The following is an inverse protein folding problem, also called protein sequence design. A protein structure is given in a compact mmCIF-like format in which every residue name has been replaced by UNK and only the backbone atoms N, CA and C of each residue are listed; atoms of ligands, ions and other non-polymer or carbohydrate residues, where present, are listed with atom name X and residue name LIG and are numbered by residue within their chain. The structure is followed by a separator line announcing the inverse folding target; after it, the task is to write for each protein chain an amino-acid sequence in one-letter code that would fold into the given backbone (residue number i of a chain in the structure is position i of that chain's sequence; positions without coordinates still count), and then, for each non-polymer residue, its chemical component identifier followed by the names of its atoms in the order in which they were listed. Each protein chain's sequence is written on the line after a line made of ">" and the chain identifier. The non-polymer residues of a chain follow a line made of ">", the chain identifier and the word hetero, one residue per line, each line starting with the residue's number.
data_IF_379805975940
#
_entry.id   IF_379805975940
#
_cell.length_a   1.000
_cell.length_b   1.000
_cell.length_c   1.000
_cell.angle_alpha   90.00
_cell.angle_beta   90.00
_cell.angle_gamma   90.00
#
_symmetry.space_group_name_H-M   'P 1'
#
loop_
_entity.id
_entity.type
_entity.pdbx_description
1 polymer ?
#
# COMPACT_ATOMS: atom_id res chain seq x y z
N UNK A 1 2.12 22.05 -27.18
CA UNK A 1 1.20 22.79 -27.52
C UNK A 1 0.37 22.28 -27.81
N UNK A 2 -0.90 22.94 -28.07
CA UNK A 2 -2.46 22.49 -28.26
C UNK A 2 -3.33 23.33 -28.88
N UNK A 3 -3.68 23.00 -30.43
CA UNK A 3 -4.52 23.86 -31.41
C UNK A 3 -5.47 24.74 -30.40
N UNK A 4 -6.31 24.34 -29.94
CA UNK A 4 -7.46 24.75 -28.87
C UNK A 4 -6.98 26.00 -28.49
N UNK A 5 -5.84 26.02 -27.19
CA UNK A 5 -5.12 26.67 -26.52
C UNK A 5 -5.22 28.07 -27.33
N UNK A 6 -4.74 27.89 -28.70
CA UNK A 6 -4.69 28.90 -29.54
C UNK A 6 -5.44 29.39 -30.66
N UNK A 7 -6.65 29.05 -30.32
CA UNK A 7 -8.00 29.51 -31.42
C UNK A 7 -7.68 28.93 -32.41
N UNK A 8 -7.21 27.89 -33.13
CA UNK A 8 -7.27 27.06 -33.78
C UNK A 8 -8.15 25.84 -34.73
N UNK A 9 -8.88 25.59 -33.18
CA UNK A 9 -9.83 24.55 -33.03
C UNK A 9 -11.30 25.18 -33.14
N UNK A 10 -12.33 24.43 -33.31
CA UNK A 10 -13.64 24.65 -32.62
C UNK A 10 -13.55 23.80 -30.93
N UNK A 11 -15.10 24.43 -30.77
CA UNK A 11 -15.32 24.26 -28.62
C UNK A 11 -14.87 22.28 -28.79
N UNK A 12 -15.54 21.36 -29.73
CA UNK A 12 -15.51 19.99 -29.87
C UNK A 12 -14.23 19.46 -30.11
N UNK A 13 -12.98 20.50 -31.22
CA UNK A 13 -12.04 20.13 -31.56
C UNK A 13 -10.69 19.33 -30.02
N UNK A 14 -11.16 19.38 -28.74
CA UNK A 14 -10.50 19.68 -27.88
C UNK A 14 -9.75 18.26 -27.93
N UNK A 15 -10.11 16.66 -28.62
CA UNK A 15 -9.09 16.03 -28.95
C UNK A 15 -7.70 16.39 -29.79
N UNK A 16 -7.84 17.05 -30.98
CA UNK A 16 -7.05 17.47 -31.79
C UNK A 16 -6.05 18.31 -31.61
N UNK A 17 -4.31 17.25 -31.68
CA UNK A 17 -3.29 17.44 -31.02
C UNK A 17 -2.48 18.39 -32.23
N UNK A 18 -3.11 18.70 -33.45
CA UNK A 18 -2.12 19.70 -34.46
C UNK A 18 -3.26 20.53 -34.97
N UNK A 19 -2.42 21.20 -35.57
CA UNK A 19 -3.05 22.20 -36.32
C UNK A 19 -1.60 22.89 -36.94
N UNK A 20 -1.90 23.06 -38.50
CA UNK A 20 -0.81 24.21 -38.86
C UNK A 20 -0.75 25.65 -38.53
N UNK A 21 -0.05 26.54 -38.08
CA UNK A 21 -0.46 27.77 -37.75
C UNK A 21 1.54 28.67 -38.03
N UNK A 22 1.74 29.06 -38.48
CA UNK A 22 3.17 30.23 -38.64
C UNK A 22 2.96 30.89 -37.75
N UNK A 23 1.66 31.57 -37.59
CA UNK A 23 1.50 32.55 -36.17
C UNK A 23 2.19 31.82 -34.97
N UNK A 24 1.71 30.95 -34.68
CA UNK A 24 2.00 30.13 -33.51
C UNK A 24 3.71 29.30 -33.94
N UNK A 25 4.03 29.16 -34.74
CA UNK A 25 5.32 28.95 -35.57
C UNK A 25 6.05 29.51 -34.76
N UNK A 26 5.77 31.14 -35.35
CA UNK A 26 6.84 32.08 -35.21
C UNK A 26 7.07 32.42 -33.13
N UNK A 27 5.79 32.41 -32.29
CA UNK A 27 5.88 32.90 -31.34
C UNK A 27 6.63 31.26 -30.28
N UNK A 28 6.30 30.25 -30.95
CA UNK A 28 7.07 29.33 -30.24
C UNK A 28 8.88 29.47 -30.42
N UNK A 29 8.91 29.70 -31.73
CA UNK A 29 10.18 29.66 -32.02
C UNK A 29 11.37 30.87 -30.87
N UNK A 30 9.98 32.16 -30.95
CA UNK A 30 10.92 33.11 -29.87
C UNK A 30 11.29 32.62 -28.27
N UNK A 31 10.93 31.19 -27.55
CA UNK A 31 11.05 30.43 -26.64
C UNK A 31 12.08 29.67 -26.98
N UNK A 32 12.43 29.37 -27.79
CA UNK A 32 13.14 27.91 -27.57
C UNK A 32 14.14 28.23 -27.83
N UNK A 33 15.03 29.51 -27.81
CA UNK A 33 16.59 29.74 -27.32
C UNK A 33 16.73 29.87 -25.50
N UNK A 34 15.64 29.77 -25.47
CA UNK A 34 15.15 30.43 -23.80
C UNK A 34 15.39 29.47 -22.81
N UNK A 35 15.12 28.17 -23.59
CA UNK A 35 15.05 26.26 -22.74
C UNK A 35 16.61 25.88 -22.97
N UNK A 36 16.90 25.20 -21.94
CA UNK A 36 17.59 24.45 -21.41
C UNK A 36 17.81 22.85 -22.20
N UNK A 37 16.26 22.87 -22.03
CA UNK A 37 15.87 21.64 -22.53
C UNK A 37 14.47 21.20 -23.06
N UNK A 38 13.91 20.91 -24.38
CA UNK A 38 12.44 20.71 -25.02
C UNK A 38 12.17 19.26 -25.22
N UNK A 39 11.06 19.00 -24.93
CA UNK A 39 10.21 17.59 -25.18
C UNK A 39 9.67 17.94 -25.69
N UNK A 40 8.85 17.15 -27.03
CA UNK A 40 7.57 17.26 -27.46
C UNK A 40 7.39 16.06 -28.47
N UNK A 41 5.97 15.99 -28.79
CA UNK A 41 5.67 14.77 -29.61
C UNK A 41 6.14 15.51 -31.07
N UNK A 42 6.23 14.53 -32.22
CA UNK A 42 6.36 14.78 -33.55
C UNK A 42 5.38 16.06 -33.88
N UNK A 43 3.93 15.65 -33.61
CA UNK A 43 3.67 17.55 -33.81
C UNK A 43 3.82 18.54 -33.09
N UNK A 44 4.17 18.42 -31.79
CA UNK A 44 4.61 19.62 -30.90
C UNK A 44 5.71 20.12 -32.11
N UNK A 45 6.95 19.37 -32.39
CA UNK A 45 7.64 19.33 -33.24
C UNK A 45 7.50 20.41 -34.56
N UNK A 46 6.53 19.57 -34.95
CA UNK A 46 6.14 19.91 -36.72
C UNK A 46 5.82 21.72 -36.51
N UNK A 47 4.81 22.36 -35.22
CA UNK A 47 4.59 23.51 -35.17
C UNK A 47 5.67 24.31 -34.87
N UNK A 48 6.41 23.85 -33.72
CA UNK A 48 8.21 24.43 -33.44
C UNK A 48 8.99 24.47 -34.69
N UNK A 49 9.15 23.72 -35.68
CA UNK A 49 9.76 23.79 -36.90
C UNK A 49 9.19 24.67 -38.01
N UNK A 50 7.59 24.29 -37.57
CA UNK A 50 7.33 25.04 -39.28
C UNK A 50 6.93 24.08 -40.27
N UNK A 51 6.64 22.58 -40.47
CA UNK A 51 6.92 21.80 -41.49
C UNK A 51 6.34 20.35 -40.32
N UNK A 52 5.76 19.51 -41.44
CA UNK A 52 5.32 18.31 -41.05
C UNK A 52 6.25 17.11 -41.20
N UNK A 53 7.66 17.56 -41.66
CA UNK A 53 8.55 16.79 -41.62
C UNK A 53 9.33 16.99 -40.23
N UNK A 54 8.97 15.52 -39.41
CA UNK A 54 9.58 15.47 -38.02
C UNK A 54 11.27 15.79 -38.07
N UNK A 55 11.91 15.30 -38.75
CA UNK A 55 13.07 15.72 -38.82
C UNK A 55 13.65 17.10 -39.39
N UNK A 56 13.25 17.46 -40.83
CA UNK A 56 13.05 18.99 -40.73
C UNK A 56 12.70 19.27 -39.93
N UNK A 57 11.51 19.64 -38.81
CA UNK A 57 11.09 20.20 -37.76
C UNK A 57 11.90 20.68 -37.11
N UNK A 58 12.73 19.40 -36.53
CA UNK A 58 13.57 19.35 -35.43
C UNK A 58 14.98 20.05 -36.04
N UNK A 59 15.82 20.15 -37.21
CA UNK A 59 16.74 20.80 -37.50
C UNK A 59 16.19 22.16 -37.86
N UNK A 60 14.92 22.37 -37.76
CA UNK A 60 14.56 24.28 -38.23
C UNK A 60 14.86 24.56 -36.56
N UNK A 61 14.00 23.69 -35.67
CA UNK A 61 14.31 24.18 -34.13
C UNK A 61 16.09 23.90 -33.71
N UNK A 62 16.59 23.02 -34.04
CA UNK A 62 18.16 23.13 -33.62
C UNK A 62 19.41 24.31 -34.36
N UNK A 63 18.36 24.74 -34.92
CA UNK A 63 19.19 26.08 -35.96
C UNK A 63 18.91 27.36 -35.07
N UNK A 64 18.20 26.97 -34.25
CA UNK A 64 17.89 28.78 -33.34
C UNK A 64 18.05 28.36 -31.51
N UNK A 65 18.25 27.06 -31.02
CA UNK A 65 18.59 26.97 -29.75
C UNK A 65 19.56 25.64 -29.78
N UNK A 66 20.62 25.65 -28.73
CA UNK A 66 21.33 25.11 -28.34
C UNK A 66 21.27 23.53 -27.17
N UNK A 67 19.62 23.74 -26.88
CA UNK A 67 18.76 22.88 -25.53
C UNK A 67 18.43 21.50 -26.35
N UNK A 68 18.94 20.52 -25.52
CA UNK A 68 18.92 19.27 -25.61
C UNK A 68 17.04 19.56 -25.96
N UNK A 69 17.28 18.00 -27.53
CA UNK A 69 15.56 18.22 -28.20
C UNK A 69 15.02 16.49 -27.80
N UNK A 70 14.10 16.46 -26.90
CA UNK A 70 13.18 15.38 -26.93
C UNK A 70 12.32 15.11 -27.74
N UNK A 71 12.43 14.10 -29.10
CA UNK A 71 11.33 13.59 -29.57
C UNK A 71 10.59 12.33 -29.17
N UNK A 72 9.33 12.60 -28.82
CA UNK A 72 8.66 11.07 -28.31
C UNK A 72 7.86 10.78 -29.95
N UNK A 73 7.94 9.93 -29.99
CA UNK A 73 7.62 9.33 -31.05
C UNK A 73 6.69 7.95 -30.56
N UNK A 74 5.69 8.08 -29.82
CA UNK A 74 4.58 6.98 -29.58
C UNK A 74 5.16 6.09 -28.72
N UNK A 75 5.04 4.90 -29.54
CA UNK A 75 4.82 3.47 -28.86
C UNK A 75 6.54 3.19 -29.49
N UNK A 76 6.99 4.30 -30.02
CA UNK A 76 9.24 3.73 -30.49
C UNK A 76 9.49 4.50 -29.36
N UNK A 77 8.87 4.94 -28.23
CA UNK A 77 9.80 5.61 -27.59
C UNK A 77 9.86 6.58 -27.82
N UNK A 78 11.37 7.53 -27.64
CA UNK A 78 11.78 8.90 -27.80
C UNK A 78 13.30 8.43 -28.57
N UNK A 79 13.52 9.60 -28.68
CA UNK A 79 15.45 9.95 -29.21
C UNK A 79 16.00 11.40 -29.20
N UNK A 80 16.48 11.85 -28.20
CA UNK A 80 17.27 12.43 -28.02
C UNK A 80 18.29 12.92 -28.49
N UNK A 81 18.66 14.36 -28.68
CA UNK A 81 19.37 15.15 -29.70
C UNK A 81 19.78 16.02 -28.69
N UNK A 82 21.26 15.93 -28.74
CA UNK A 82 22.54 16.96 -27.58
C UNK A 82 22.84 18.00 -29.04
N UNK A 83 23.22 17.57 -30.07
CA UNK A 83 23.90 18.24 -30.84
C UNK A 83 23.33 17.72 -32.41
N UNK A 84 23.69 18.39 -33.56
CA UNK A 84 23.31 18.11 -34.76
C UNK A 84 22.66 16.99 -34.92
N UNK A 85 21.43 17.52 -35.92
CA UNK A 85 20.59 16.33 -36.09
C UNK A 85 20.47 15.87 -37.78
N UNK A 86 21.62 15.32 -37.92
CA UNK A 86 21.79 14.57 -39.41
C UNK A 86 20.66 13.15 -39.98
N UNK A 87 20.10 12.80 -38.82
CA UNK A 87 19.10 11.90 -39.02
C UNK A 87 18.55 11.31 -37.17
N UNK A 88 17.62 10.40 -37.70
CA UNK A 88 17.15 9.38 -36.54
C UNK A 88 18.60 9.03 -35.58
N UNK A 89 19.43 8.27 -36.46
CA UNK A 89 20.66 7.96 -35.83
C UNK A 89 21.79 8.71 -35.04
N UNK A 90 21.61 10.20 -35.26
CA UNK A 90 22.39 10.85 -34.72
C UNK A 90 22.06 11.57 -33.35
N UNK A 91 21.02 10.86 -33.10
CA UNK A 91 20.37 11.00 -31.71
C UNK A 91 20.45 9.62 -30.66
N UNK A 92 20.20 10.11 -29.20
CA UNK A 92 20.52 8.32 -28.68
C UNK A 92 18.71 8.12 -28.29
N UNK A 93 18.37 6.77 -28.88
CA UNK A 93 17.25 6.26 -28.40
C UNK A 93 17.71 5.02 -27.10
N UNK A 94 16.44 4.66 -26.18
CA UNK A 94 16.25 3.78 -25.43
C UNK A 94 15.63 2.58 -26.45
N UNK A 95 16.23 1.49 -25.93
CA UNK A 95 15.32 0.24 -26.27
C UNK A 95 13.62 0.20 -25.54
N UNK A 96 12.51 -0.09 -26.51
CA UNK A 96 11.37 0.09 -26.00
C UNK A 96 10.48 -1.23 -26.58
N UNK A 97 9.62 -1.67 -25.61
CA UNK A 97 8.70 -2.94 -26.13
C UNK A 97 7.52 -2.34 -26.32
N UNK A 98 6.81 -2.75 -27.33
CA UNK A 98 4.91 -2.48 -26.98
C UNK A 98 4.68 -3.33 -26.08
N UNK A 99 3.28 -2.39 -25.39
CA UNK A 99 2.53 -2.92 -24.45
C UNK A 99 1.20 -2.21 -24.80
N UNK A 100 0.27 -2.96 -24.24
CA UNK A 100 -1.56 -2.67 -24.63
C UNK A 100 -1.48 -0.77 -23.78
N UNK A 101 -1.72 0.15 -24.36
CA UNK A 101 -2.05 1.15 -23.87
C UNK A 101 -3.53 0.76 -23.88
N UNK A 102 -4.01 0.96 -21.98
CA UNK A 102 -5.04 0.66 -21.08
C UNK A 102 -5.67 1.91 -21.29
N UNK A 103 -5.19 2.99 -20.81
CA UNK A 103 -5.07 4.74 -20.64
C UNK A 103 -4.27 5.83 -21.16
N UNK A 104 -4.85 6.79 -21.87
CA UNK A 104 -3.29 8.01 -22.43
C UNK A 104 -3.16 9.00 -21.51
N UNK A 105 -4.00 9.22 -20.07
CA UNK A 105 -4.27 10.26 -19.09
C UNK A 105 -2.74 9.84 -19.02
N UNK A 106 -2.35 11.18 -18.19
CA UNK A 106 -0.73 11.08 -17.54
C UNK A 106 0.01 10.32 -18.76
N UNK A 107 0.39 10.01 -19.28
CA UNK A 107 1.58 9.49 -20.33
C UNK A 107 2.88 10.49 -20.38
N UNK A 108 2.33 11.82 -20.60
CA UNK A 108 3.23 12.66 -20.89
C UNK A 108 3.90 13.36 -19.53
N UNK A 109 3.40 13.71 -18.62
CA UNK A 109 3.53 13.38 -17.15
C UNK A 109 4.19 12.72 -16.27
N UNK A 110 3.88 11.25 -16.74
CA UNK A 110 5.08 10.15 -16.35
C UNK A 110 6.49 10.14 -17.35
N UNK A 111 6.03 10.41 -18.37
CA UNK A 111 7.32 10.38 -18.86
C UNK A 111 8.31 11.27 -18.95
N UNK A 112 7.76 12.70 -18.84
CA UNK A 112 8.71 13.75 -18.10
C UNK A 112 9.76 13.80 -16.92
N UNK A 113 8.39 13.29 -15.98
CA UNK A 113 8.98 12.60 -14.29
C UNK A 113 10.00 11.53 -14.95
N UNK A 114 9.96 10.78 -15.41
CA UNK A 114 11.21 9.81 -15.85
C UNK A 114 11.86 10.27 -16.28
N UNK A 115 11.94 11.00 -17.36
CA UNK A 115 13.44 12.02 -18.32
C UNK A 115 13.98 12.87 -17.29
N UNK A 116 13.21 13.48 -16.85
CA UNK A 116 13.82 14.59 -15.30
C UNK A 116 14.06 13.65 -14.10
N UNK A 117 13.98 12.99 -13.94
CA UNK A 117 14.87 12.43 -12.77
C UNK A 117 16.09 11.89 -13.40
N UNK A 118 16.42 11.52 -14.29
CA UNK A 118 17.26 11.03 -14.74
C UNK A 118 18.26 11.99 -14.90
N UNK A 119 17.84 13.07 -16.00
CA UNK A 119 18.17 14.08 -16.15
C UNK A 119 18.75 15.25 -15.02
N UNK A 120 18.04 15.69 -13.89
CA UNK A 120 18.65 16.11 -12.80
C UNK A 120 19.71 15.33 -11.97
N UNK A 121 19.78 14.45 -12.52
CA UNK A 121 21.53 13.52 -11.85
C UNK A 121 22.28 13.66 -12.82
N UNK A 122 22.47 14.07 -14.00
CA UNK A 122 23.45 13.95 -14.97
C UNK A 122 23.64 12.52 -15.60
N UNK A 123 22.63 12.13 -15.43
CA UNK A 123 22.15 11.16 -15.80
C UNK A 123 22.72 10.43 -17.74
N UNK A 124 23.44 9.62 -17.94
CA UNK A 124 23.53 9.60 -19.68
C UNK A 124 22.15 9.73 -20.06
N UNK A 125 22.04 10.14 -21.13
CA UNK A 125 21.08 10.29 -22.14
C UNK A 125 20.37 8.94 -22.28
N UNK A 126 20.78 8.39 -22.99
CA UNK A 126 19.63 6.83 -22.74
C UNK A 126 19.40 6.38 -21.86
N UNK A 127 19.81 6.56 -20.42
CA UNK A 127 19.23 6.31 -19.37
C UNK A 127 18.26 7.40 -19.04
N UNK A 128 17.95 8.52 -19.31
CA UNK A 128 16.95 9.83 -19.02
C UNK A 128 16.31 9.02 -20.45
N UNK A 129 16.47 8.47 -21.23
CA UNK A 129 15.16 8.06 -22.29
C UNK A 129 14.97 6.99 -22.14
N UNK A 130 15.49 5.81 -21.25
CA UNK A 130 14.89 4.88 -20.79
C UNK A 130 13.88 4.82 -19.61
N UNK A 131 14.30 5.70 -18.78
CA UNK A 131 13.23 6.24 -17.83
C UNK A 131 12.31 6.72 -17.42
N UNK A 132 12.07 7.88 -18.91
CA UNK A 132 11.14 8.31 -19.87
C UNK A 132 9.76 7.62 -20.15
N UNK A 133 10.48 6.65 -21.27
CA UNK A 133 9.87 5.50 -21.89
C UNK A 133 9.31 4.38 -20.69
N UNK A 134 10.03 3.84 -19.78
CA UNK A 134 8.88 2.84 -18.66
C UNK A 134 8.23 3.39 -18.37
N UNK A 135 8.61 4.76 -17.72
CA UNK A 135 7.49 5.72 -16.55
C UNK A 135 5.87 6.10 -17.56
N UNK A 136 6.34 6.49 -18.81
CA UNK A 136 5.36 6.51 -19.73
C UNK A 136 4.46 5.14 -20.26
N UNK A 137 5.42 4.01 -20.01
CA UNK A 137 4.46 3.19 -20.16
C UNK A 137 3.50 2.17 -19.22
N UNK A 138 4.26 2.65 -18.42
CA UNK A 138 3.61 2.39 -16.98
C UNK A 138 2.25 2.89 -16.93
N UNK A 139 2.63 4.02 -16.88
CA UNK A 139 1.21 5.14 -16.24
C UNK A 139 0.33 4.77 -17.36
N UNK A 140 0.28 4.46 -18.78
CA UNK A 140 -0.71 4.24 -19.70
C UNK A 140 -1.01 2.55 -19.59
N UNK A 141 -0.87 2.05 -18.87
CA UNK A 141 -0.87 0.49 -18.46
C UNK A 141 -1.64 0.62 -17.48
N UNK A 142 -2.25 1.36 -16.45
CA UNK A 142 -3.20 1.38 -15.82
C UNK A 142 -4.41 2.60 -15.65
N UNK A 143 -5.40 2.35 -15.00
CA UNK A 143 -6.55 3.42 -15.09
C UNK A 143 -5.69 4.93 -13.93
N UNK A 144 -6.50 5.63 -14.43
CA UNK A 144 -6.04 6.99 -13.63
C UNK A 144 -4.98 7.41 -14.34
N UNK A 145 -4.06 8.55 -13.68
CA UNK A 145 -3.14 9.54 -13.92
C UNK A 145 -2.17 9.35 -12.88
N UNK A 146 -2.37 10.82 -12.06
CA UNK A 146 -1.00 10.86 -10.89
C UNK A 146 -1.07 9.19 -10.28
N UNK A 147 -2.09 8.61 -9.81
CA UNK A 147 -2.14 7.37 -8.87
C UNK A 147 -1.44 6.10 -9.90
N UNK A 148 -1.20 6.03 -11.45
CA UNK A 148 -0.17 5.19 -12.03
C UNK A 148 1.05 5.39 -12.48
N UNK A 149 1.64 6.43 -11.78
CA UNK A 149 2.88 6.70 -12.00
C UNK A 149 3.58 6.10 -11.00
N UNK A 150 4.94 5.27 -11.65
CA UNK A 150 5.70 4.46 -10.57
C UNK A 150 6.67 4.80 -9.64
N UNK A 151 6.90 4.57 -8.54
CA UNK A 151 7.91 4.43 -7.58
C UNK A 151 9.21 3.74 -8.27
N UNK A 152 10.01 4.74 -8.10
CA UNK A 152 11.31 4.58 -8.05
C UNK A 152 11.90 3.12 -8.05
N UNK A 153 11.21 2.55 -7.15
CA UNK A 153 11.32 0.64 -7.07
C UNK A 153 10.83 0.26 -8.31
N UNK A 154 9.51 0.67 -8.82
CA UNK A 154 9.03 0.13 -9.69
C UNK A 154 9.57 0.11 -11.14
N UNK A 155 10.33 1.14 -11.02
CA UNK A 155 10.92 1.80 -12.13
C UNK A 155 12.39 1.14 -12.58
N UNK A 156 13.20 0.79 -11.33
CA UNK A 156 14.56 -0.18 -11.34
C UNK A 156 14.07 -1.64 -12.13
N UNK A 157 13.13 -2.53 -10.86
CA UNK A 157 12.63 -3.55 -11.19
C UNK A 157 12.58 -3.89 -12.95
N UNK A 158 11.52 -2.61 -13.49
CA UNK A 158 11.01 -3.03 -14.85
C UNK A 158 12.53 -2.69 -15.66
N UNK A 159 13.60 -1.46 -15.50
CA UNK A 159 14.93 -1.84 -15.86
C UNK A 159 15.57 -3.25 -15.78
N UNK A 160 15.65 -3.99 -14.72
CA UNK A 160 16.49 -4.99 -14.15
C UNK A 160 15.75 -6.31 -15.05
N UNK A 161 14.25 -6.59 -14.53
CA UNK A 161 13.56 -7.35 -15.13
C UNK A 161 12.72 -7.48 -16.10
N UNK A 162 12.16 -6.50 -16.22
CA UNK A 162 10.92 -6.42 -17.37
C UNK A 162 9.95 -6.86 -16.65
N UNK A 163 9.29 -7.31 -17.93
CA UNK A 163 8.01 -8.06 -17.57
C UNK A 163 7.41 -8.59 -19.33
N UNK A 164 6.70 -9.84 -18.62
CA UNK A 164 6.60 -11.12 -20.06
C UNK A 164 5.12 -10.47 -20.80
N UNK A 165 4.54 -9.66 -19.69
CA UNK A 165 2.87 -9.23 -19.98
C UNK A 165 3.04 -8.33 -21.01
N UNK A 166 2.12 -8.39 -22.00
CA UNK A 166 1.72 -6.68 -23.03
C UNK A 166 0.90 -6.12 -22.33
N UNK A 167 -0.19 -6.69 -21.78
CA UNK A 167 -0.72 -5.71 -20.50
C UNK A 167 -0.18 -5.82 -19.88
N UNK A 168 0.64 -4.80 -18.82
CA UNK A 168 1.69 -4.77 -17.67
C UNK A 168 0.43 -5.10 -16.28
N UNK A 169 -0.58 -4.19 -16.58
CA UNK A 169 -1.24 -4.48 -15.58
C UNK A 169 -2.23 -5.37 -15.06
N UNK A 170 -1.42 -6.60 -15.67
CA UNK A 170 -1.59 -8.14 -15.43
C UNK A 170 -0.77 -8.75 -14.90
N UNK A 171 0.65 -8.17 -14.84
CA UNK A 171 1.87 -8.60 -14.09
C UNK A 171 1.46 -8.70 -12.26
N UNK A 172 1.45 -9.74 -11.95
CA UNK A 172 0.97 -9.70 -10.41
C UNK A 172 2.14 -8.71 -9.89
N UNK A 173 3.46 -9.07 -10.18
CA UNK A 173 4.40 -8.73 -9.56
C UNK A 173 4.78 -7.35 -9.51
N UNK A 174 4.36 -6.85 -11.05
CA UNK A 174 4.73 -5.33 -11.20
C UNK A 174 3.15 -4.57 -10.23
N UNK A 175 2.35 -4.88 -9.80
CA UNK A 175 1.09 -4.34 -9.19
C UNK A 175 1.59 -4.37 -7.87
N UNK A 176 2.25 -5.45 -7.37
CA UNK A 176 2.56 -5.57 -6.19
C UNK A 176 3.08 -4.53 -5.87
N UNK A 177 4.37 -4.30 -6.53
CA UNK A 177 5.35 -3.29 -6.21
C UNK A 177 5.03 -2.28 -6.27
N UNK A 178 4.20 -1.86 -7.39
CA UNK A 178 3.31 -0.51 -7.25
C UNK A 178 2.60 -0.10 -6.04
N UNK A 179 1.51 -0.92 -5.81
CA UNK A 179 1.14 -1.26 -4.50
C UNK A 179 1.88 -0.52 -3.04
N UNK A 180 2.92 -1.71 -2.75
CA UNK A 180 3.81 -1.48 -2.10
C UNK A 180 4.72 -0.16 -1.83
N UNK A 181 4.38 0.73 -2.86
CA UNK A 181 6.04 1.24 -3.15
C UNK A 181 5.44 2.69 -3.20
N UNK A 182 3.89 2.81 -3.43
CA UNK A 182 3.13 4.04 -3.74
C UNK A 182 2.21 4.27 -2.60
N UNK A 183 1.80 3.32 -1.27
CA UNK A 183 1.16 3.28 -0.23
C UNK A 183 0.98 5.25 0.75
N UNK A 184 0.27 5.62 0.54
CA UNK A 184 -0.02 7.06 1.72
C UNK A 184 1.08 7.34 2.58
N UNK A 185 0.60 5.98 3.53
CA UNK A 185 1.35 6.01 4.57
C UNK A 185 2.41 4.95 4.72
N UNK A 186 3.64 5.00 5.42
CA UNK A 186 4.36 3.67 5.37
C UNK A 186 4.98 4.07 6.96
N UNK A 187 4.79 2.62 8.13
CA UNK A 187 5.08 2.95 9.13
C UNK A 187 6.04 1.93 9.45
N UNK A 188 6.98 2.94 10.35
CA UNK A 188 8.08 2.36 10.72
C UNK A 188 8.03 1.38 12.12
N UNK A 189 6.78 1.54 12.31
CA UNK A 189 6.46 0.51 13.75
C UNK A 189 4.72 0.82 13.85
N UNK A 190 4.04 -0.01 14.90
CA UNK A 190 2.95 -0.02 15.04
C UNK A 190 2.56 -0.93 16.29
N UNK A 191 1.90 -0.52 17.50
CA UNK A 191 1.47 -0.42 18.78
C UNK A 191 0.52 -0.54 18.61
N UNK A 192 -0.25 -1.50 18.34
CA UNK A 192 -1.91 -1.36 18.45
C UNK A 192 -2.65 -2.14 19.45
N UNK A 193 -3.89 -1.60 20.02
CA UNK A 193 -4.71 -1.92 21.30
C UNK A 193 -5.57 -2.56 20.64
N UNK A 194 -5.70 -3.95 20.62
CA UNK A 194 -6.89 -4.86 19.52
C UNK A 194 -7.99 -4.62 20.83
N UNK A 195 -9.55 -4.15 20.49
CA UNK A 195 -10.10 -4.37 21.22
C UNK A 195 -11.47 -4.47 20.59
N UNK A 196 -11.01 -5.15 19.10
CA UNK A 196 -12.00 -5.75 18.38
C UNK A 196 -13.13 -7.09 18.43
N UNK A 197 -12.86 -7.21 19.74
CA UNK A 197 -13.36 -8.43 20.06
C UNK A 197 -14.54 -8.67 20.56
N UNK A 198 -15.66 -9.60 20.27
CA UNK A 198 -17.04 -9.31 20.41
C UNK A 198 -17.95 -9.90 21.19
N UNK A 199 -17.45 -11.96 20.95
CA UNK A 199 -18.47 -12.68 21.63
C UNK A 199 -17.78 -12.77 23.49
N UNK A 200 -16.61 -11.91 23.32
CA UNK A 200 -16.25 -12.28 24.86
C UNK A 200 -16.57 -10.56 25.69
N UNK A 201 -17.11 -10.08 25.27
CA UNK A 201 -17.47 -8.57 25.23
C UNK A 201 -18.72 -9.03 26.17
N UNK A 202 -19.64 -9.52 25.07
CA UNK A 202 -20.75 -10.00 24.73
C UNK A 202 -21.08 -10.53 26.46
N UNK A 203 -20.27 -12.18 26.49
CA UNK A 203 -20.43 -12.77 27.39
C UNK A 203 -20.32 -12.50 28.91
N UNK A 204 -19.45 -11.35 28.95
CA UNK A 204 -19.44 -10.58 30.04
C UNK A 204 -20.08 -9.90 30.99
N UNK A 205 -20.93 -8.86 29.45
CA UNK A 205 -21.63 -7.96 29.84
C UNK A 205 -22.94 -8.29 30.06
N UNK A 206 -23.45 -9.72 29.46
CA UNK A 206 -24.67 -10.50 29.79
C UNK A 206 -24.85 -11.24 31.17
N UNK A 207 -23.02 -11.68 32.04
CA UNK A 207 -23.15 -12.20 33.37
C UNK A 207 -23.17 -11.05 34.19
N UNK A 208 -23.19 -9.94 33.59
CA UNK A 208 -23.39 -8.85 34.51
C UNK A 208 -24.70 -7.95 34.66
N UNK A 209 -25.69 -8.61 33.49
CA UNK A 209 -26.70 -7.60 33.46
C UNK A 209 -26.63 -6.33 32.54
N UNK A 210 -25.48 -6.45 31.83
CA UNK A 210 -25.13 -5.15 31.03
C UNK A 210 -25.92 -5.40 29.78
N UNK A 211 -25.68 -4.12 28.63
CA UNK A 211 -26.44 -4.62 27.14
C UNK A 211 -25.18 -3.83 26.42
N UNK A 212 -25.39 -3.94 25.17
CA UNK A 212 -24.73 -3.52 23.94
C UNK A 212 -24.19 -1.78 24.23
N UNK A 213 -24.95 -1.25 24.81
CA UNK A 213 -24.38 0.08 24.73
C UNK A 213 -23.87 0.44 25.69
N UNK A 214 -23.80 -0.38 26.51
CA UNK A 214 -22.47 -0.65 28.00
C UNK A 214 -20.90 -0.81 27.78
N UNK A 215 -20.98 -2.05 26.32
CA UNK A 215 -19.99 -2.56 25.67
C UNK A 215 -19.38 -1.47 24.61
N UNK A 216 -20.32 -0.68 24.33
CA UNK A 216 -20.09 0.62 23.14
C UNK A 216 -19.38 1.25 24.20
N UNK A 217 -19.59 1.67 25.46
CA UNK A 217 -19.00 2.52 25.94
C UNK A 217 -17.86 2.40 27.09
N UNK A 218 -17.60 1.02 27.09
CA UNK A 218 -16.44 0.29 27.75
C UNK A 218 -15.42 0.60 26.25
N UNK A 219 -15.86 0.58 25.34
CA UNK A 219 -14.75 0.33 23.85
C UNK A 219 -14.32 2.20 23.84
N UNK A 220 -15.35 2.86 24.19
CA UNK A 220 -14.92 4.78 24.28
C UNK A 220 -13.86 4.61 25.13
N UNK A 221 -14.06 3.67 26.31
CA UNK A 221 -13.12 3.89 27.25
C UNK A 221 -11.67 3.12 26.83
N UNK A 222 -11.47 2.05 26.22
CA UNK A 222 -10.45 1.65 25.77
C UNK A 222 -9.58 2.52 25.17
N UNK A 223 -10.38 3.10 24.12
CA UNK A 223 -10.12 4.33 22.74
C UNK A 223 -9.34 5.27 23.83
N UNK A 224 -9.85 5.74 25.01
CA UNK A 224 -9.12 6.70 25.86
C UNK A 224 -8.20 6.37 26.31
N UNK A 225 -7.62 5.12 26.70
CA UNK A 225 -6.19 4.62 26.82
C UNK A 225 -5.61 4.80 25.38
N UNK A 226 -5.69 4.50 24.26
CA UNK A 226 -5.05 4.44 23.14
C UNK A 226 -4.68 5.74 23.06
N UNK A 227 -5.73 6.67 22.89
CA UNK A 227 -5.18 7.89 22.64
C UNK A 227 -4.26 8.82 23.30
N UNK A 228 -4.49 8.52 24.62
CA UNK A 228 -3.45 8.95 25.72
C UNK A 228 -2.15 8.40 25.88
N UNK A 229 -1.80 7.59 25.00
CA UNK A 229 -0.54 6.32 24.57
C UNK A 229 0.07 7.28 22.96
N UNK A 230 -0.80 7.52 22.49
CA UNK A 230 -0.70 8.34 21.17
C UNK A 230 -0.07 9.76 21.32
N UNK A 231 -0.01 10.35 22.40
CA UNK A 231 0.25 11.82 22.91
C UNK A 231 1.94 11.39 23.21
N UNK A 232 2.15 10.02 23.57
CA UNK A 232 3.72 10.16 23.92
C UNK A 232 4.70 9.36 22.97
N UNK A 233 3.83 8.71 22.20
CA UNK A 233 4.33 7.62 21.57
C UNK A 233 3.70 7.50 19.66
N UNK A 234 4.82 7.30 19.13
CA UNK A 234 4.58 7.45 17.49
C UNK A 234 3.90 5.90 17.18
N UNK A 235 3.18 5.64 15.80
CA UNK A 235 3.10 4.78 15.53
C UNK A 235 1.79 3.71 16.80
N UNK A 236 1.34 4.25 17.08
CA UNK A 236 0.08 4.09 18.22
C UNK A 236 -0.80 3.79 17.26
N UNK A 237 -1.73 2.60 17.29
CA UNK A 237 -3.06 2.26 16.43
C UNK A 237 -3.83 1.34 17.66
N UNK A 238 -5.22 1.22 16.69
CA UNK A 238 -5.98 0.49 17.46
C UNK A 238 -6.81 -1.00 16.34
N UNK A 239 -7.49 -1.65 16.88
CA UNK A 239 -8.37 -3.05 16.33
C UNK A 239 -9.46 -2.95 16.56
N UNK A 240 -10.47 -2.38 15.95
CA UNK A 240 -12.22 -2.23 16.98
C UNK A 240 -12.70 -2.30 15.47
N UNK A 241 -14.08 -3.18 16.20
CA UNK A 241 -15.45 -3.45 15.31
C UNK A 241 -16.39 -2.82 14.86
N UNK A 242 -17.14 -2.62 13.83
CA UNK A 242 -18.61 -2.04 13.23
C UNK A 242 -19.66 -2.35 14.13
N UNK A 243 -19.78 -3.31 15.03
CA UNK A 243 -21.08 -3.37 15.36
C UNK A 243 -20.96 -3.33 16.90
N UNK A 244 -20.00 -3.32 18.01
CA UNK A 244 -19.88 -2.95 19.34
C UNK A 244 -19.01 -1.94 19.59
N UNK A 245 -17.86 -1.31 18.91
CA UNK A 245 -17.18 -0.55 18.95
C UNK A 245 -17.63 0.65 17.75
N UNK A 246 -18.44 0.99 17.31
CA UNK A 246 -18.60 1.89 16.31
C UNK A 246 -18.77 3.30 16.82
N UNK A 247 -19.06 3.73 17.91
CA UNK A 247 -18.88 5.28 18.78
C UNK A 247 -17.29 5.59 18.57
N UNK A 248 -16.65 4.33 18.97
CA UNK A 248 -15.00 4.12 19.44
C UNK A 248 -14.08 4.19 17.53
N UNK A 249 -15.02 3.58 17.17
CA UNK A 249 -14.21 3.91 15.52
C UNK A 249 -14.45 4.93 14.61
N UNK A 250 -15.82 5.74 14.95
CA UNK A 250 -15.68 6.77 14.28
C UNK A 250 -14.81 8.19 15.19
N UNK A 251 -14.87 8.20 16.88
CA UNK A 251 -14.21 8.68 17.42
C UNK A 251 -12.42 8.58 16.93
N UNK A 252 -11.72 7.40 17.11
CA UNK A 252 -10.80 7.39 16.26
C UNK A 252 -10.16 8.14 15.41
N UNK A 253 -10.76 8.27 14.27
CA UNK A 253 -11.11 9.72 13.30
C UNK A 253 -10.43 10.44 12.96
N UNK A 254 -10.63 11.45 14.96
CA UNK A 254 -10.29 12.66 14.79
C UNK A 254 -8.99 12.81 15.48
N UNK A 255 -8.26 11.53 15.26
CA UNK A 255 -6.10 10.88 15.99
C UNK A 255 -5.58 10.57 14.79
N UNK A 256 -4.67 10.89 14.85
CA UNK A 256 -3.41 10.10 14.14
C UNK A 256 -3.11 8.91 14.39
N UNK A 257 -3.96 7.84 14.27
CA UNK A 257 -3.55 6.77 14.73
C UNK A 257 -3.68 5.91 13.53
N UNK A 258 -3.33 4.48 13.71
CA UNK A 258 -3.07 3.41 12.69
C UNK A 258 -5.06 2.69 12.93
N UNK A 259 -5.66 2.14 12.07
CA UNK A 259 -6.80 2.15 12.50
C UNK A 259 -7.01 0.63 11.92
N UNK A 260 -6.93 -0.53 12.25
CA UNK A 260 -7.47 -2.03 11.60
C UNK A 260 -9.03 -1.86 12.18
N UNK A 261 -9.93 -2.71 11.10
CA UNK A 261 -11.35 -3.06 11.63
C UNK A 261 -11.31 -4.68 10.89
N UNK A 262 -11.91 -5.59 12.16
CA UNK A 262 -11.98 -7.03 11.62
C UNK A 262 -12.87 -7.24 10.20
N UNK A 263 -12.98 -8.25 9.44
CA UNK A 263 -14.22 -8.41 8.77
C UNK A 263 -14.52 -9.67 8.99
N UNK A 264 -14.19 -10.38 9.88
CA UNK A 264 -14.09 -12.04 9.63
C UNK A 264 -15.67 -11.86 11.13
N UNK A 265 -16.36 -12.88 10.63
CA UNK A 265 -17.59 -12.80 12.37
C UNK A 265 -16.71 -13.97 13.29
N UNK A 266 -16.90 -13.06 14.38
CA UNK A 266 -16.13 -13.56 16.08
C UNK A 266 -16.69 -15.43 16.07
N UNK A 267 -15.43 -16.31 16.06
CA UNK A 267 -16.05 -17.15 17.08
C UNK A 267 -16.44 -18.39 15.49
N UNK A 268 -16.60 -18.07 14.48
CA UNK A 268 -17.03 -18.78 13.46
C UNK A 268 -15.90 -19.89 12.90
N UNK A 269 -15.99 -21.31 12.72
CA UNK A 269 -15.21 -21.81 12.08
C UNK A 269 -15.89 -23.02 11.04
N UNK A 270 -15.82 -23.11 9.80
CA UNK A 270 -14.53 -22.56 8.87
C UNK A 270 -15.09 -21.12 9.14
N UNK A 271 -13.59 -19.97 8.83
CA UNK A 271 -13.94 -18.57 8.55
C UNK A 271 -15.30 -18.13 7.88
N UNK A 272 -15.98 -17.21 7.90
CA UNK A 272 -16.44 -16.42 7.56
C UNK A 272 -16.69 -14.89 7.96
N UNK A 273 -17.08 -14.13 7.25
CA UNK A 273 -17.38 -13.20 6.86
C UNK A 273 -18.22 -12.19 7.75
N UNK A 274 -18.11 -11.11 7.87
CA UNK A 274 -19.76 -10.95 8.53
C UNK A 274 -20.56 -10.43 7.17
N UNK A 275 -22.13 -10.62 7.86
CA UNK A 275 -23.00 -10.47 6.52
C UNK A 275 -23.40 -9.37 5.76
N UNK A 276 -23.22 -9.44 4.51
CA UNK A 276 -23.46 -8.68 3.48
C UNK A 276 -23.29 -8.82 2.09
N UNK A 277 -23.81 -8.01 0.61
CA UNK A 277 -24.13 -8.43 -0.86
C UNK A 277 -22.83 -9.22 -1.45
N UNK A 278 -21.52 -8.50 -1.12
CA UNK A 278 -20.24 -9.13 -1.40
C UNK A 278 -19.10 -8.01 -0.47
N UNK A 279 -18.03 -8.40 -0.51
CA UNK A 279 -17.01 -7.97 0.01
C UNK A 279 -16.23 -6.62 -0.42
N UNK A 280 -16.68 -6.64 -1.69
CA UNK A 280 -16.13 -5.44 -2.60
C UNK A 280 -16.63 -4.56 -1.97
N UNK A 281 -18.37 -4.41 -2.36
CA UNK A 281 -19.13 -3.47 -1.74
C UNK A 281 -19.17 -3.04 -0.52
N UNK A 282 -18.69 -4.00 0.26
CA UNK A 282 -18.70 -3.54 1.92
C UNK A 282 -17.52 -2.84 2.10
N UNK A 283 -16.27 -3.12 1.67
CA UNK A 283 -15.36 -2.66 1.61
C UNK A 283 -15.13 -1.40 1.15
N UNK A 284 -15.85 -0.94 0.32
CA UNK A 284 -16.01 0.45 -0.81
C UNK A 284 -16.96 1.60 0.19
N UNK A 285 -17.34 0.98 1.14
CA UNK A 285 -18.26 2.19 2.09
C UNK A 285 -16.81 2.38 3.28
N UNK A 286 -15.81 1.82 3.17
CA UNK A 286 -15.06 2.05 4.51
C UNK A 286 -13.98 3.28 4.08
N UNK A 287 -13.38 4.13 5.39
CA UNK A 287 -12.64 4.88 5.10
C UNK A 287 -11.17 4.32 4.41
N UNK A 288 -10.70 4.69 3.23
CA UNK A 288 -10.13 4.57 2.71
C UNK A 288 -8.04 4.10 3.50
N UNK A 289 -8.08 4.72 5.00
CA UNK A 289 -7.26 5.04 5.49
C UNK A 289 -7.21 3.70 6.89
N UNK A 290 -8.65 3.02 7.03
CA UNK A 290 -8.90 1.94 7.76
C UNK A 290 -8.18 0.41 7.41
N UNK A 291 -7.66 -0.05 7.91
CA UNK A 291 -6.76 -1.38 7.49
C UNK A 291 -7.63 -2.91 7.52
N UNK A 292 -8.25 -3.54 6.53
CA UNK A 292 -9.11 -4.82 6.80
C UNK A 292 -8.13 -5.65 7.54
N UNK A 293 -9.00 -6.22 8.45
CA UNK A 293 -7.84 -7.67 9.80
C UNK A 293 -9.12 -8.33 9.51
N UNK A 294 -8.16 -9.52 9.40
CA UNK A 294 -8.83 -10.80 9.08
C UNK A 294 -8.27 -11.76 10.02
N UNK A 295 -9.22 -12.13 10.64
CA UNK A 295 -8.29 -13.48 11.67
C UNK A 295 -8.89 -15.02 11.04
N UNK A 296 -8.01 -16.12 10.40
CA UNK A 296 -8.15 -16.57 10.30
C UNK A 296 -7.83 -17.93 11.07
N UNK A 297 -8.63 -18.91 11.53
CA UNK A 297 -8.00 -20.28 11.85
C UNK A 297 -7.71 -21.65 10.76
N UNK A 298 -6.55 -21.05 10.41
CA UNK A 298 -5.81 -22.35 9.53
C UNK A 298 -5.13 -23.16 9.78
N UNK A 299 -4.83 -24.51 9.42
CA UNK A 299 -3.84 -25.70 9.48
C UNK A 299 -3.70 -26.11 7.95
N UNK A 300 -2.34 -26.29 8.01
CA UNK A 300 -2.21 -27.79 7.19
C UNK A 300 -2.53 -29.06 7.14
N UNK A 301 -2.97 -29.62 8.38
CA UNK A 301 -3.52 -30.76 8.35
C UNK A 301 -5.02 -30.67 8.66
N UNK A 302 -5.88 -29.60 8.27
CA UNK A 302 -7.29 -29.31 8.41
C UNK A 302 -7.92 -30.54 7.24
N UNK A 303 -8.99 -30.83 6.95
CA UNK A 303 -10.05 -31.42 5.78
C UNK A 303 -9.34 -30.93 4.67
N UNK A 304 -9.21 -31.18 3.57
CA UNK A 304 -8.67 -30.93 2.21
C UNK A 304 -9.84 -29.84 1.63
N UNK A 305 -10.84 -29.84 1.98
CA UNK A 305 -12.25 -28.98 1.67
C UNK A 305 -12.21 -28.03 2.51
N UNK A 306 -11.98 -28.15 3.63
CA UNK A 306 -11.97 -27.04 4.77
C UNK A 306 -10.61 -26.22 4.53
N UNK A 307 -9.48 -26.51 3.93
CA UNK A 307 -8.32 -25.89 3.62
C UNK A 307 -8.58 -24.82 2.82
N UNK A 308 -9.21 -25.79 1.68
CA UNK A 308 -9.65 -25.11 0.21
C UNK A 308 -10.31 -23.74 0.10
N UNK A 309 -11.39 -24.06 0.91
CA UNK A 309 -12.61 -23.14 1.18
C UNK A 309 -11.59 -21.88 1.83
N UNK A 310 -10.90 -21.90 3.04
CA UNK A 310 -9.88 -21.10 3.33
C UNK A 310 -9.20 -20.13 2.47
N UNK A 311 -7.92 -20.88 2.02
CA UNK A 311 -7.39 -20.09 0.84
C UNK A 311 -8.71 -19.44 -0.46
N UNK A 312 -9.86 -20.41 -0.72
CA UNK A 312 -10.25 -19.24 -1.64
C UNK A 312 -11.00 -18.32 -0.94
N UNK A 313 -11.55 -18.40 0.37
CA UNK A 313 -12.01 -17.22 1.19
C UNK A 313 -11.18 -15.46 1.10
N UNK A 314 -9.75 -16.08 1.49
CA UNK A 314 -8.66 -14.87 1.96
C UNK A 314 -8.18 -14.91 0.53
N UNK A 315 -8.05 -15.11 -0.97
CA UNK A 315 -7.55 -14.83 -2.38
C UNK A 315 -8.67 -13.94 -2.87
N UNK A 316 -10.30 -14.40 -2.20
CA UNK A 316 -11.64 -13.54 -2.82
C UNK A 316 -11.10 -12.06 -1.35
N UNK A 317 -10.80 -11.97 -0.56
CA UNK A 317 -10.76 -11.12 0.32
C UNK A 317 -9.05 -10.13 0.09
N UNK A 318 -8.31 -10.59 -0.31
CA UNK A 318 -7.25 -10.03 -0.65
C UNK A 318 -7.39 -9.19 -2.32
N UNK A 319 -8.44 -9.64 -3.10
CA UNK A 319 -8.41 -9.50 -4.29
C UNK A 319 -9.65 -7.48 -3.85
N UNK A 320 -10.60 -8.44 -3.02
CA UNK A 320 -11.75 -7.22 -2.35
C UNK A 320 -10.87 -6.25 -1.97
N UNK A 321 -9.84 -6.42 -1.10
CA UNK A 321 -8.73 -5.25 -0.15
C UNK A 321 -8.35 -4.67 -1.97
N UNK A 322 -7.61 -5.16 -2.92
CA UNK A 322 -6.43 -4.64 -3.47
C UNK A 322 -7.79 -3.68 -4.48
N UNK A 323 -8.96 -3.90 -4.67
CA UNK A 323 -9.77 -3.26 -5.81
C UNK A 323 -10.68 -2.06 -5.13
N UNK A 324 -10.47 -2.14 -4.12
CA UNK A 324 -11.21 -1.12 -2.93
C UNK A 324 -9.99 -0.20 -2.41
N UNK A 325 -8.90 -0.47 -2.33
CA UNK A 325 -7.86 0.39 -2.18
C UNK A 325 -7.67 0.33 -0.80
N UNK A 326 -7.67 -0.58 0.01
CA UNK A 326 -7.54 -0.87 1.62
C UNK A 326 -6.33 -1.84 1.57
N UNK A 327 -5.18 -1.60 2.47
CA UNK A 327 -4.57 -2.59 3.21
C UNK A 327 -5.53 -3.48 3.87
N UNK A 328 -4.55 -4.78 4.14
CA UNK A 328 -4.76 -6.11 4.45
C UNK A 328 -4.17 -6.44 5.72
N UNK A 329 -4.11 -6.79 6.94
CA UNK A 329 -3.74 -7.43 7.87
C UNK A 329 -4.21 -8.74 7.98
N UNK A 330 -3.42 -9.79 8.02
CA UNK A 330 -3.89 -11.13 7.94
C UNK A 330 -3.61 -11.76 9.30
N UNK A 331 -3.98 -11.98 9.97
CA UNK A 331 -4.39 -12.52 11.38
C UNK A 331 -4.44 -14.15 11.09
N UNK A 332 -2.88 -14.79 11.02
CA UNK A 332 -3.25 -16.15 11.00
C UNK A 332 -2.83 -16.68 12.49
N UNK A 333 -4.13 -18.02 13.13
CA UNK A 333 -3.86 -18.64 14.04
C UNK A 333 -4.38 -20.26 14.29
N UNK A 334 -3.53 -20.70 14.55
CA UNK A 334 -3.39 -22.35 14.03
C UNK A 334 -4.49 -23.25 15.03
N UNK A 335 -4.93 -22.70 16.20
CA UNK A 335 -5.85 -22.75 17.34
C UNK A 335 -7.32 -22.73 16.84
N UNK A 336 -8.60 -23.28 17.19
CA UNK A 336 -9.55 -23.26 16.77
C UNK A 336 -10.28 -24.24 18.16
N UNK A 337 -11.59 -24.31 18.03
CA UNK A 337 -12.59 -24.85 18.86
C UNK A 337 -12.42 -26.17 19.31
N UNK A 338 -11.79 -26.94 18.53
CA UNK A 338 -11.22 -28.47 18.21
C UNK A 338 -10.36 -28.74 17.84
N UNK A 339 -8.73 -27.67 18.08
CA UNK A 339 -7.52 -27.93 17.68
C UNK A 339 -6.65 -27.38 18.61
N UNK A 340 -6.34 -27.70 19.41
CA UNK A 340 -5.28 -26.84 20.31
C UNK A 340 -4.04 -26.50 19.35
N UNK A 341 -3.79 -24.90 19.38
CA UNK A 341 -2.48 -24.28 18.40
C UNK A 341 -1.54 -24.99 18.13
N UNK A 342 -1.00 -24.69 16.95
CA UNK A 342 0.49 -25.19 16.25
C UNK A 342 0.86 -24.25 15.51
N UNK A 343 1.66 -23.73 16.35
CA UNK A 343 2.43 -22.34 15.51
C UNK A 343 3.73 -22.83 14.55
N UNK A 344 4.34 -24.02 14.46
CA UNK A 344 5.38 -24.85 13.60
C UNK A 344 4.41 -24.58 12.92
N UNK A 345 3.32 -24.79 12.17
CA UNK A 345 2.38 -24.52 10.96
C UNK A 345 2.20 -23.39 10.62
N UNK A 346 2.71 -22.13 10.85
CA UNK A 346 2.71 -20.97 10.48
C UNK A 346 3.45 -19.95 9.32
N UNK A 347 4.87 -20.54 9.45
CA UNK A 347 5.32 -20.57 8.54
C UNK A 347 5.37 -21.14 6.93
N UNK A 348 5.04 -22.48 6.74
CA UNK A 348 4.34 -22.78 5.60
C UNK A 348 2.90 -22.49 5.18
N UNK A 349 2.36 -21.92 6.51
CA UNK A 349 0.89 -21.40 5.62
C UNK A 349 1.75 -20.13 5.05
N UNK A 350 2.20 -18.95 5.93
CA UNK A 350 2.71 -17.77 5.22
C UNK A 350 3.36 -18.26 3.52
N UNK A 351 3.84 -19.09 3.73
CA UNK A 351 4.57 -19.27 2.22
C UNK A 351 3.50 -19.35 1.30
N UNK A 352 2.37 -20.77 1.52
CA UNK A 352 0.99 -21.06 0.85
C UNK A 352 0.46 -19.75 0.71
N UNK A 353 0.50 -19.18 1.10
CA UNK A 353 -0.71 -17.75 0.97
C UNK A 353 0.04 -16.68 -0.09
N UNK A 354 1.56 -16.62 0.43
CA UNK A 354 2.21 -16.34 -0.75
C UNK A 354 2.17 -16.37 -2.37
N UNK A 355 2.09 -18.35 -2.64
CA UNK A 355 2.40 -18.93 -3.82
C UNK A 355 1.00 -18.53 -3.68
N UNK A 356 -0.31 -18.26 -3.49
CA UNK A 356 -1.61 -18.21 -3.64
C UNK A 356 -1.98 -16.38 -4.71
N UNK A 357 -0.67 -15.91 -4.51
CA UNK A 357 -0.90 -14.60 -5.04
C UNK A 357 -1.49 -13.61 -3.58
N UNK A 358 -1.31 -14.12 -2.46
CA UNK A 358 -2.04 -13.22 -1.19
C UNK A 358 -0.99 -12.82 -0.72
N UNK A 359 -0.34 -11.22 -0.47
CA UNK A 359 0.52 -10.51 -0.10
C UNK A 359 0.26 -9.02 0.85
N UNK A 360 -0.44 -9.43 2.14
CA UNK A 360 -1.41 -8.74 2.89
C UNK A 360 -0.11 -7.75 3.24
N UNK A 361 -0.37 -6.57 3.74
CA UNK A 361 0.11 -5.35 4.20
C UNK A 361 1.08 -5.56 5.54
N UNK A 362 0.39 -6.13 6.24
CA UNK A 362 0.44 -6.72 7.49
C UNK A 362 0.46 -7.63 7.96
N UNK A 363 1.22 -8.98 8.43
CA UNK A 363 1.49 -10.42 9.23
C UNK A 363 1.12 -9.57 10.56
N UNK A 364 0.46 -10.68 10.75
CA UNK A 364 0.17 -10.68 12.48
C UNK A 364 -0.50 -12.50 12.82
N UNK A 365 1.25 -12.48 13.95
CA UNK A 365 1.47 -13.67 13.90
C UNK A 365 1.10 -14.15 15.30
N UNK A 366 1.03 -15.47 15.94
CA UNK A 366 1.50 -16.10 17.40
C UNK A 366 2.39 -15.69 18.08
N UNK A 367 2.13 -15.47 19.40
CA UNK A 367 3.71 -15.42 20.18
C UNK A 367 4.70 -16.67 20.61
N UNK A 368 5.71 -16.85 19.28
CA UNK A 368 6.32 -17.72 19.46
C UNK A 368 7.77 -17.49 20.44
N UNK A 369 8.16 -17.93 21.07
CA UNK A 369 9.46 -17.64 22.20
C UNK A 369 10.40 -18.43 21.37
N UNK A 370 10.89 -18.27 20.24
CA UNK A 370 11.88 -18.84 19.66
C UNK A 370 12.37 -17.91 18.47
N UNK A 371 13.64 -17.52 18.13
CA UNK A 371 14.02 -16.29 17.25
C UNK A 371 14.55 -17.55 15.84
N UNK A 372 14.58 -18.31 16.18
CA UNK A 372 14.22 -19.19 14.70
C UNK A 372 12.89 -19.21 14.05
N UNK A 373 12.29 -19.15 14.55
CA UNK A 373 10.97 -18.79 14.18
C UNK A 373 10.84 -17.39 13.33
N UNK A 374 11.45 -16.09 14.08
CA UNK A 374 10.92 -15.03 13.45
C UNK A 374 12.08 -14.48 12.50
N UNK A 375 12.64 -14.79 12.44
CA UNK A 375 13.85 -15.54 11.18
C UNK A 375 13.28 -15.93 10.07
N UNK A 376 12.72 -17.28 10.48
CA UNK A 376 11.80 -17.44 9.31
C UNK A 376 11.00 -17.07 8.39
N UNK A 377 9.87 -16.32 9.65
CA UNK A 377 9.13 -15.26 8.73
C UNK A 377 9.81 -14.24 7.89
N UNK A 378 10.45 -13.48 8.55
CA UNK A 378 11.24 -12.96 7.52
C UNK A 378 11.94 -12.94 6.33
N UNK A 379 12.34 -14.20 6.56
CA UNK A 379 12.80 -14.36 5.09
C UNK A 379 12.23 -14.84 4.00
N UNK A 380 10.98 -15.47 4.66
CA UNK A 380 9.63 -15.67 3.19
C UNK A 380 9.24 -14.59 3.32
N UNK A 381 9.21 -13.09 3.84
CA UNK A 381 8.91 -11.72 3.57
C UNK A 381 9.65 -11.48 2.77
N UNK A 382 11.11 -11.63 3.23
CA UNK A 382 12.12 -10.88 1.89
C UNK A 382 12.49 -11.78 0.45
N UNK A 383 11.56 -12.95 0.49
CA UNK A 383 12.38 -13.32 -0.78
C UNK A 383 10.34 -13.42 -1.63
N UNK A 384 9.22 -12.28 -0.75
CA UNK A 384 8.18 -12.98 -1.76
C UNK A 384 7.71 -11.60 -1.77
N UNK A 385 7.80 -10.61 -0.50
CA UNK A 385 7.57 -8.91 -0.51
C UNK A 385 8.22 -8.46 0.30
N UNK A 386 9.44 -7.47 -0.50
CA UNK A 386 10.15 -7.46 0.50
C UNK A 386 9.54 -5.93 0.70
N UNK A 387 8.51 -5.25 0.27
CA UNK A 387 7.86 -4.13 0.94
C UNK A 387 6.75 -3.86 1.75
N UNK A 388 6.27 -5.03 2.47
CA UNK A 388 5.29 -5.14 3.49
C UNK A 388 5.86 -4.61 4.21
N UNK A 389 4.07 -3.50 4.85
CA UNK A 389 4.38 -2.61 5.95
C UNK A 389 4.97 -2.99 7.10
N UNK A 390 4.59 -4.56 7.44
CA UNK A 390 5.72 -5.57 8.83
C UNK A 390 5.08 -6.68 9.04
N UNK A 391 5.62 -6.89 10.01
CA UNK A 391 5.04 -8.35 10.89
C UNK A 391 4.71 -7.73 12.19
N UNK A 392 3.39 -8.03 13.21
CA UNK A 392 2.93 -7.73 14.22
C UNK A 392 3.24 -9.33 15.12
N UNK A 393 3.10 -8.71 16.38
CA UNK A 393 2.93 -10.12 17.38
C UNK A 393 1.52 -9.91 17.82
N UNK A 394 0.90 -10.72 18.15
CA UNK A 394 -0.38 -10.87 19.00
C UNK A 394 -0.68 -11.71 20.07
N UNK A 395 -0.98 -11.19 21.76
CA UNK A 395 -0.79 -11.26 22.74
C UNK A 395 -1.66 -13.21 22.95
N UNK A 396 -2.53 -13.75 22.76
CA UNK A 396 -3.42 -14.51 23.10
C UNK A 396 -3.59 -14.36 24.59
N UNK A 397 -3.89 -13.92 25.21
CA UNK A 397 -4.17 -13.70 26.59
C UNK A 397 -2.60 -14.38 27.02
N UNK A 398 -1.52 -14.22 26.83
CA UNK A 398 -0.24 -14.16 27.51
C UNK A 398 0.23 -13.60 29.01
N UNK A 399 0.30 -13.65 30.21
CA UNK A 399 0.36 -12.94 30.95
C UNK A 399 2.00 -11.49 30.44
N UNK A 400 1.58 -10.86 30.92
CA UNK A 400 2.49 -9.26 30.73
C UNK A 400 3.96 -10.04 30.44
N UNK A 401 4.67 -10.50 31.35
CA UNK A 401 5.86 -11.07 31.38
C UNK A 401 6.29 -11.67 30.56
N UNK A 402 5.84 -12.72 30.38
CA UNK A 402 5.95 -13.58 29.15
C UNK A 402 5.43 -13.35 27.86
N UNK A 403 4.52 -12.80 27.73
CA UNK A 403 4.79 -11.85 26.36
C UNK A 403 5.61 -10.42 26.39
N UNK A 404 6.33 -9.80 27.05
CA UNK A 404 7.68 -9.13 26.93
C UNK A 404 8.51 -9.55 26.74
N UNK A 405 9.20 -10.87 27.05
CA UNK A 405 9.99 -11.81 26.81
C UNK A 405 9.71 -12.08 24.72
N UNK A 406 8.57 -12.63 24.31
CA UNK A 406 8.27 -12.91 23.56
C UNK A 406 8.76 -11.81 22.08
N UNK A 407 7.85 -10.83 23.03
CA UNK A 407 8.02 -9.19 22.06
C UNK A 407 9.90 -9.14 21.87
N UNK A 408 10.76 -9.10 22.64
CA UNK A 408 11.94 -9.10 22.60
C UNK A 408 12.61 -10.25 21.56
N UNK A 409 12.19 -11.02 21.88
CA UNK A 409 13.03 -12.25 20.47
C UNK A 409 12.00 -12.23 19.54
N UNK A 410 10.78 -11.48 19.22
CA UNK A 410 10.20 -11.63 18.01
C UNK A 410 10.94 -9.77 17.05
N UNK A 411 11.77 -8.84 17.73
CA UNK A 411 12.07 -7.57 17.68
C UNK A 411 13.60 -7.83 16.95
N UNK A 412 14.15 -9.00 17.71
CA UNK A 412 15.34 -9.55 16.54
C UNK A 412 15.49 -9.27 15.10
N UNK A 413 14.53 -9.41 14.22
CA UNK A 413 14.09 -9.83 13.14
C UNK A 413 13.53 -8.45 12.93
N UNK A 414 13.87 -7.44 11.98
CA UNK A 414 13.88 -6.31 11.42
C UNK A 414 12.39 -6.02 10.92
N UNK A 415 12.11 -6.82 10.06
CA UNK A 415 10.53 -7.10 9.60
C UNK A 415 9.10 -6.99 10.68
N UNK A 416 9.89 -7.45 12.23
CA UNK A 416 8.87 -7.58 13.11
C UNK A 416 8.79 -6.19 13.83
N UNK A 417 7.41 -5.64 13.27
CA UNK A 417 7.55 -4.03 13.56
C UNK A 417 6.52 -3.30 14.85
N UNK A 418 6.12 -4.32 15.38
CA UNK A 418 5.33 -4.24 16.92
C UNK A 418 4.23 -4.95 16.95
N UNK A 419 3.14 -4.62 17.46
CA UNK A 419 2.44 -5.69 17.62
C UNK A 419 0.77 -5.17 18.30
N UNK A 420 -0.04 -6.29 17.96
CA UNK A 420 -1.73 -5.83 18.08
C UNK A 420 -1.87 -6.68 19.22
N UNK A 421 -2.34 -6.09 20.47
CA UNK A 421 -2.93 -6.75 21.48
C UNK A 421 -3.95 -6.55 22.47
N UNK A 422 -4.69 -7.20 22.87
CA UNK A 422 -5.78 -7.18 23.47
C UNK A 422 -6.21 -7.94 24.56
N UNK A 423 -6.66 -8.90 24.80
CA UNK A 423 -7.35 -9.28 26.18
C UNK A 423 -6.12 -9.28 27.26
N UNK A 424 -4.79 -9.42 27.13
CA UNK A 424 -4.10 -9.22 28.47
C UNK A 424 -4.13 -7.75 28.60
N UNK A 425 -4.45 -6.57 27.73
CA UNK A 425 -4.93 -4.99 28.42
C UNK A 425 -5.91 -4.86 28.95
N UNK A 426 -6.87 -5.23 28.58
CA UNK A 426 -8.56 -4.94 28.75
C UNK A 426 -9.17 -5.78 29.65
N UNK A 427 -8.63 -7.18 29.86
CA UNK A 427 -9.74 -8.52 30.22
C UNK A 427 -10.04 -7.88 31.76
N UNK A 428 -9.01 -7.68 32.53
CA UNK A 428 -8.85 -7.36 34.36
C UNK A 428 -9.95 -6.20 33.95
N UNK A 429 -9.64 -5.24 33.34
CA UNK A 429 -10.51 -4.03 33.29
C UNK A 429 -11.89 -4.29 32.99
N UNK A 430 -12.15 -4.69 31.99
CA UNK A 430 -13.50 -5.23 31.68
C UNK A 430 -14.54 -5.97 32.98
N UNK A 431 -13.64 -7.01 33.24
CA UNK A 431 -14.24 -7.45 34.15
C UNK A 431 -14.44 -6.67 35.54
N UNK A 432 -13.67 -5.88 36.38
CA UNK A 432 -14.05 -5.24 37.21
C UNK A 432 -15.08 -4.25 36.50
N UNK A 433 -14.80 -3.71 35.39
CA UNK A 433 -15.90 -2.53 35.22
C UNK A 433 -17.32 -2.90 35.17
N UNK A 434 -17.47 -4.01 34.04
CA UNK A 434 -18.91 -4.85 33.83
C UNK A 434 -19.38 -4.85 35.48
N UNK A 435 -18.42 -5.84 36.02
CA UNK A 435 -19.32 -5.62 37.56
C UNK A 435 -19.23 -5.31 38.69
N UNK A 436 -19.40 -3.25 38.01
CA UNK A 436 -19.42 -2.06 39.02
C UNK A 436 -18.53 -1.94 39.86
N UNK A 437 -17.34 -2.72 39.85
CA UNK A 437 -16.42 -2.03 40.85
C UNK A 437 -15.52 -1.68 40.76
N UNK A 438 -15.80 -0.82 39.90
CA UNK A 438 -14.33 0.58 39.21
C UNK A 438 -15.38 0.96 37.98
N UNK A 439 -14.92 2.41 38.36
CA UNK A 439 -15.44 3.86 37.49
C UNK A 439 -14.72 3.29 35.97
N UNK A 440 -15.02 4.37 35.14
CA UNK A 440 -14.41 4.95 33.56
C UNK A 440 -12.88 4.90 33.93
N UNK A 441 -12.79 6.14 34.96
CA UNK A 441 -11.08 6.58 34.81
C UNK A 441 -10.67 5.62 35.42
N UNK A 442 -11.55 4.55 36.25
CA UNK A 442 -9.69 3.45 36.72
C UNK A 442 -9.88 2.37 35.50
N UNK A 443 -10.90 2.10 35.23
CA UNK A 443 -10.72 0.93 33.79
C UNK A 443 -9.56 2.09 32.99
N UNK A 444 -9.66 2.84 31.92
CA UNK A 444 -8.85 3.45 31.25
C UNK A 444 -7.19 3.75 32.09
N UNK A 445 -6.99 4.21 33.54
CA UNK A 445 -5.82 4.11 34.05
C UNK A 445 -5.24 2.29 34.06
N UNK A 446 -6.19 1.73 34.29
CA UNK A 446 -5.40 0.09 33.73
C UNK A 446 -5.33 -0.12 32.80
N UNK A 447 -6.11 -0.34 31.84
CA UNK A 447 -5.53 -0.25 30.21
C UNK A 447 -4.54 0.50 30.11
N UNK A 448 -4.62 2.09 30.08
CA UNK A 448 -3.30 2.37 29.75
C UNK A 448 -2.04 2.59 30.30
N UNK A 449 -2.12 1.49 31.41
CA UNK A 449 -0.77 1.36 32.29
C UNK A 449 -0.32 -0.17 31.98
N UNK A 450 -1.11 -0.88 31.48
CA UNK A 450 -0.66 -2.19 31.04
C UNK A 450 -0.19 -1.63 28.98
N UNK A 451 -1.11 -1.34 28.83
CA UNK A 451 -0.30 -0.82 27.45
C UNK A 451 0.82 -0.05 26.84
N UNK A 452 1.40 0.91 27.92
CA UNK A 452 2.38 1.58 28.35
C UNK A 452 3.36 0.60 28.60
N UNK A 453 3.22 -0.47 29.74
CA UNK A 453 3.99 -1.43 29.58
C UNK A 453 4.71 -2.17 28.65
N UNK A 454 3.33 -2.68 28.08
CA UNK A 454 3.89 -3.53 26.68
C UNK A 454 4.56 -2.97 25.61
N UNK A 455 4.64 -1.40 25.67
CA UNK A 455 5.22 0.00 25.06
C UNK A 455 6.57 -0.14 25.35
N UNK A 456 6.85 -0.33 26.37
CA UNK A 456 8.16 -0.35 27.32
C UNK A 456 8.75 -1.23 27.08
N UNK A 457 7.89 -2.86 27.21
CA UNK A 457 8.76 -4.05 27.13
C UNK A 457 9.32 -4.19 25.25
N UNK A 458 8.04 -3.58 25.01
CA UNK A 458 8.88 -3.50 23.04
C UNK A 458 10.10 -2.64 23.04
N UNK A 459 10.32 -1.14 23.65
CA UNK A 459 11.26 0.05 23.69
C UNK A 459 12.30 -0.62 24.05
N UNK A 460 12.32 -1.55 25.29
CA UNK A 460 13.59 -2.09 26.17
C UNK A 460 14.35 -3.13 25.43
N UNK A 461 14.06 -3.81 24.42
CA UNK A 461 13.96 -4.81 23.60
C UNK A 461 15.01 -4.35 22.62
N UNK A 462 15.28 -3.15 22.18
CA UNK A 462 15.62 -2.28 21.22
C UNK A 462 17.12 -2.04 21.77
N UNK A 463 16.99 -1.91 23.01
CA UNK A 463 18.00 -1.16 23.72
C UNK A 463 19.30 -1.89 24.30
N UNK A 464 19.25 -3.19 24.43
CA UNK A 464 19.74 -4.62 24.85
C UNK A 464 20.67 -5.11 23.79
N UNK A 465 21.51 -3.83 22.56
CA UNK A 465 21.95 -3.78 21.54
C UNK A 465 22.89 -2.57 21.41
#
# INVERSE_FOLDING_TARGET
>A
YRPNLWALGGHADGESRFAESQRVTAHIQTVLPHCDLIVGTEEEWHIAGGTTDTLAALRAARSITDATLVCKRGPLGCVVFEDAIDGWDSGVASPVREIEVFNVLGAGDGFMAGFLSGWLRDEPAADCALYANICGALAVSRHGCAPSYPSQVELRHMIETGSEHFALRKDNALEQIHWATTRRRKHDRLLAFAFDHRSQFVDMAQANGKSEADIDHFKMIALGAATRSSDRHQGVGLLVDDRLGRTALHAASDHDLWIGRPIEQSGVFPLAFEDGPDLGSRLAEWPANHCVKVLAPVRTDDQPDVIAYHEAEIVRLADACRQTGHELLFEIITGNRDKSAAPSQVLALMQRFYDLGVAPDWWKLEPVDDGGFWTGAGDIVRANDPHVQGIIVLGKEMPDEQLGRVLGVARAEPLVRGFAIGRTIFSEAAQQWFADKIDDQTAQDMMWAVFERLIAAWDNAASDR
#
